data_IF_598266304193
#
_entry.id   IF_598266304193
#
_cell.length_a   1.000
_cell.length_b   1.000
_cell.length_c   1.000
_cell.angle_alpha   90.00
_cell.angle_beta   90.00
_cell.angle_gamma   90.00
#
_symmetry.space_group_name_H-M   'P 1'
#
loop_
_entity.id
_entity.type
_entity.pdbx_description
1 polymer ?
#
# COMPACT_ATOMS: atom_id res chain seq x y z
N UNK A 1 11.34 2.05 -28.18
CA UNK A 1 11.07 2.41 -26.91
C UNK A 1 9.63 2.89 -26.82
N UNK A 2 8.93 2.60 -25.46
CA UNK A 2 7.55 2.87 -25.39
C UNK A 2 7.84 3.97 -24.61
N UNK A 3 7.54 5.30 -25.22
CA UNK A 3 7.48 6.75 -24.48
C UNK A 3 6.28 7.10 -24.08
N UNK A 4 5.15 5.86 -24.04
CA UNK A 4 4.25 6.78 -23.05
C UNK A 4 4.42 5.79 -21.36
N UNK A 5 4.79 4.27 -21.69
CA UNK A 5 5.27 3.91 -20.34
C UNK A 5 6.46 4.51 -19.55
N UNK A 6 7.29 5.42 -20.58
CA UNK A 6 8.28 6.36 -20.31
C UNK A 6 7.64 7.37 -19.52
N UNK A 7 6.71 7.77 -20.07
CA UNK A 7 6.04 9.05 -19.55
C UNK A 7 5.42 8.84 -18.52
N UNK A 8 4.53 7.55 -18.24
CA UNK A 8 3.79 7.38 -17.24
C UNK A 8 4.63 7.24 -16.07
N UNK A 9 5.70 6.38 -16.25
CA UNK A 9 7.02 5.84 -14.83
C UNK A 9 7.59 7.85 -14.62
N UNK A 10 8.00 8.75 -15.42
CA UNK A 10 8.54 10.20 -14.98
C UNK A 10 7.25 10.54 -14.60
N UNK A 11 5.97 10.58 -14.95
CA UNK A 11 4.86 11.18 -14.04
C UNK A 11 5.06 10.97 -12.64
N UNK A 12 4.87 9.61 -12.36
CA UNK A 12 4.66 8.95 -10.86
C UNK A 12 5.62 9.47 -10.30
N UNK A 13 7.09 8.90 -10.67
CA UNK A 13 8.29 8.98 -9.91
C UNK A 13 9.05 11.09 -9.98
N UNK A 14 8.19 11.44 -10.80
CA UNK A 14 8.44 12.62 -10.63
C UNK A 14 9.91 12.75 -11.27
N UNK A 15 10.42 14.14 -11.97
CA UNK A 15 10.95 14.62 -12.97
C UNK A 15 12.29 14.49 -11.92
N UNK A 16 12.52 14.50 -10.59
CA UNK A 16 13.29 15.23 -9.45
C UNK A 16 14.22 13.82 -8.96
N UNK A 17 13.39 12.37 -9.02
CA UNK A 17 14.18 10.77 -8.78
C UNK A 17 14.88 10.23 -9.90
N UNK A 18 15.76 9.92 -8.99
CA UNK A 18 17.12 9.28 -9.75
C UNK A 18 16.55 7.88 -10.40
N UNK A 19 16.05 7.54 -11.39
CA UNK A 19 15.89 6.17 -11.85
C UNK A 19 16.82 5.44 -12.22
N UNK A 20 18.12 5.69 -11.73
CA UNK A 20 19.13 4.52 -11.78
C UNK A 20 19.66 4.08 -10.48
N UNK A 21 18.82 4.77 -9.62
CA UNK A 21 19.18 4.78 -7.98
C UNK A 21 18.50 3.93 -7.41
N UNK A 22 18.15 2.52 -7.08
CA UNK A 22 17.01 1.54 -6.79
C UNK A 22 16.64 2.36 -5.48
N UNK A 23 17.43 2.49 -4.84
CA UNK A 23 17.24 2.94 -3.54
C UNK A 23 16.20 4.50 -3.32
N UNK A 24 16.37 4.91 -4.32
CA UNK A 24 15.38 6.34 -4.18
C UNK A 24 14.03 6.30 -4.97
N UNK A 25 14.11 5.41 -6.07
CA UNK A 25 12.94 5.00 -6.51
C UNK A 25 12.04 3.77 -5.55
N UNK A 26 12.73 3.39 -4.40
CA UNK A 26 12.22 2.42 -3.54
C UNK A 26 11.65 3.76 -2.65
N UNK A 27 12.05 4.53 -1.83
CA UNK A 27 12.28 6.07 -0.91
C UNK A 27 10.76 6.36 -1.70
N UNK A 28 10.63 6.81 -3.17
CA UNK A 28 10.01 7.04 -3.88
C UNK A 28 8.52 6.62 -3.52
N UNK A 29 8.62 5.08 -3.97
CA UNK A 29 7.07 4.42 -3.66
C UNK A 29 6.55 4.55 -2.53
N UNK A 30 7.73 4.36 -1.23
CA UNK A 30 7.20 4.85 0.05
C UNK A 30 6.03 6.12 -0.16
N UNK A 31 7.19 7.31 -0.58
CA UNK A 31 6.67 8.68 -0.59
C UNK A 31 5.29 8.67 -0.96
N UNK A 32 5.09 7.81 -2.35
CA UNK A 32 3.49 7.95 -3.31
C UNK A 32 3.01 7.42 -2.37
N UNK A 33 3.06 6.20 -1.80
CA UNK A 33 1.75 5.55 -0.98
C UNK A 33 1.37 6.21 0.82
N UNK A 34 2.11 7.04 0.92
CA UNK A 34 2.23 8.27 2.29
C UNK A 34 1.25 9.06 1.19
N UNK A 35 1.41 9.37 0.45
CA UNK A 35 0.34 10.43 -0.48
C UNK A 35 -0.73 9.81 -0.56
N UNK A 36 -0.90 8.72 -1.02
CA UNK A 36 -2.50 8.19 -1.05
C UNK A 36 -2.98 8.00 0.26
N UNK A 37 -2.29 7.10 1.57
CA UNK A 37 -2.76 7.34 3.08
C UNK A 37 -3.18 8.74 3.24
N UNK A 38 -2.56 10.11 3.12
CA UNK A 38 -3.05 10.85 3.39
C UNK A 38 -4.44 11.76 2.77
N UNK A 39 -5.12 11.13 1.44
CA UNK A 39 -6.22 11.02 1.16
C UNK A 39 -7.39 11.04 2.37
N UNK A 40 -7.29 10.15 3.32
CA UNK A 40 -8.16 10.14 4.72
C UNK A 40 -7.23 10.57 5.94
N UNK A 41 -5.69 10.37 5.56
CA UNK A 41 -4.82 10.71 6.74
C UNK A 41 -4.74 12.26 7.06
N UNK A 42 -4.70 13.33 5.61
CA UNK A 42 -4.93 14.73 6.29
C UNK A 42 -5.49 14.92 7.18
N UNK A 43 -7.03 14.53 7.48
CA UNK A 43 -7.94 15.19 8.27
C UNK A 43 -7.16 15.04 10.08
N UNK A 44 -5.93 14.27 10.20
CA UNK A 44 -5.70 13.92 11.49
C UNK A 44 -3.52 13.79 11.44
N UNK A 45 -3.33 14.36 10.62
CA UNK A 45 -1.75 14.25 10.21
C UNK A 45 -1.31 15.32 11.72
N UNK A 46 -2.03 16.22 11.93
CA UNK A 46 -1.63 16.95 13.20
C UNK A 46 -1.45 15.83 14.33
N UNK A 47 -2.54 14.70 14.51
CA UNK A 47 -2.05 13.86 16.03
C UNK A 47 -2.21 12.74 15.58
N UNK A 48 -0.81 12.61 14.58
CA UNK A 48 -0.10 11.48 14.57
C UNK A 48 1.24 11.55 15.98
N UNK A 49 1.63 10.17 15.97
CA UNK A 49 2.67 10.66 16.76
C UNK A 49 3.89 10.98 16.31
N UNK A 50 4.06 10.43 14.99
CA UNK A 50 5.10 10.67 14.11
C UNK A 50 4.99 11.56 13.23
N UNK A 51 6.14 12.43 12.51
CA UNK A 51 6.35 13.18 11.26
C UNK A 51 5.92 12.16 10.14
N UNK A 52 5.80 12.43 8.98
CA UNK A 52 6.32 11.86 7.63
C UNK A 52 7.44 11.42 7.42
N UNK A 53 8.40 12.11 8.05
CA UNK A 53 9.95 11.57 8.01
C UNK A 53 10.16 10.04 8.53
N UNK A 54 9.90 10.71 9.58
CA UNK A 54 9.87 8.84 10.84
C UNK A 54 8.94 7.86 10.09
N UNK A 55 7.95 8.26 9.92
CA UNK A 55 6.79 7.16 9.21
C UNK A 55 7.82 6.36 8.40
N UNK A 56 8.00 7.59 7.02
CA UNK A 56 8.56 6.87 5.58
C UNK A 56 9.61 5.91 5.99
N UNK A 57 10.46 6.49 6.76
CA UNK A 57 11.78 6.13 6.85
C UNK A 57 11.63 4.72 7.82
N UNK A 58 10.79 4.29 8.46
CA UNK A 58 10.62 3.14 9.34
C UNK A 58 9.68 2.36 8.42
N UNK A 59 9.08 3.00 7.78
CA UNK A 59 8.09 2.02 6.70
C UNK A 59 9.06 1.06 5.22
N UNK A 60 10.39 2.22 5.03
CA UNK A 60 11.57 1.72 4.11
C UNK A 60 12.39 0.55 4.77
N UNK A 61 12.43 0.88 6.00
CA UNK A 61 14.05 0.28 6.88
C UNK A 61 12.94 -1.19 7.06
N UNK A 62 11.46 -0.93 7.33
CA UNK A 62 10.80 -2.51 7.78
C UNK A 62 10.72 -3.53 6.34
N UNK A 63 10.17 -3.07 5.29
CA UNK A 63 10.40 -3.41 3.98
C UNK A 63 11.52 -3.94 3.74
N UNK A 64 12.96 -3.13 3.70
CA UNK A 64 14.07 -3.34 3.60
C UNK A 64 14.28 -4.90 4.55
N UNK A 65 14.13 -4.69 6.00
CA UNK A 65 14.57 -5.89 6.81
C UNK A 65 13.58 -7.31 6.45
N UNK A 66 12.49 -7.04 6.02
CA UNK A 66 11.72 -8.37 5.68
C UNK A 66 12.11 -8.91 4.24
N UNK A 67 13.37 -8.54 3.69
CA UNK A 67 13.43 -8.60 1.91
C UNK A 67 12.36 -8.45 1.50
N UNK A 68 11.53 -7.84 1.55
CA UNK A 68 10.54 -7.38 0.36
C UNK A 68 9.00 -8.50 0.66
N UNK A 69 9.41 -8.96 1.40
CA UNK A 69 8.48 -10.20 2.14
C UNK A 69 7.29 -9.64 2.55
N UNK A 70 5.88 -9.23 2.19
CA UNK A 70 4.73 -8.87 2.45
C UNK A 70 4.48 -9.39 3.89
N UNK A 71 3.57 -9.15 4.77
CA UNK A 71 3.02 -9.58 5.99
C UNK A 71 2.67 -8.48 7.03
N UNK A 72 1.79 -8.46 6.91
CA UNK A 72 0.63 -8.14 7.87
C UNK A 72 1.27 -7.79 9.37
N UNK A 73 2.09 -8.24 9.56
CA UNK A 73 2.70 -7.77 10.70
C UNK A 73 3.16 -6.10 10.64
N UNK A 74 4.42 -6.12 8.95
CA UNK A 74 4.78 -5.09 9.02
C UNK A 74 3.33 -3.63 9.23
N UNK A 75 1.82 -4.05 8.70
CA UNK A 75 0.95 -2.87 9.31
C UNK A 75 0.73 -2.99 10.40
N UNK A 76 0.93 -3.60 11.24
CA UNK A 76 0.86 -3.75 12.76
C UNK A 76 2.03 -3.03 13.22
N UNK A 77 2.99 -3.05 13.28
CA UNK A 77 4.08 -2.04 13.99
C UNK A 77 4.60 -0.91 13.06
N UNK A 78 4.01 -0.97 11.72
CA UNK A 78 3.72 0.65 11.41
C UNK A 78 2.48 1.67 12.01
N UNK A 79 1.59 0.54 11.98
CA UNK A 79 0.07 1.17 13.07
C UNK A 79 0.47 2.20 13.92
N UNK A 80 1.43 1.54 15.26
CA UNK A 80 1.94 2.63 16.08
C UNK A 80 2.73 3.74 16.20
N UNK A 81 3.11 3.56 14.56
CA UNK A 81 3.99 5.11 14.48
C UNK A 81 2.59 6.38 14.18
N UNK A 82 1.57 5.87 13.98
CA UNK A 82 0.26 6.73 13.72
C UNK A 82 -0.44 6.78 14.93
N UNK A 83 -0.69 5.88 15.76
CA UNK A 83 -1.58 6.12 17.11
C UNK A 83 -1.63 4.94 17.86
N UNK A 84 -2.18 4.35 19.19
CA UNK A 84 -2.25 3.22 19.47
C UNK A 84 -3.39 2.56 19.57
N UNK A 85 -4.38 3.52 18.94
CA UNK A 85 -5.69 2.88 18.65
C UNK A 85 -6.32 3.83 17.56
N UNK A 86 -7.44 4.95 17.91
CA UNK A 86 -7.40 5.99 17.48
C UNK A 86 -7.37 7.31 17.31
N UNK A 87 -7.68 7.71 16.16
CA UNK A 87 -7.17 9.33 16.15
C UNK A 87 -8.65 10.19 16.24
N UNK A 88 -8.69 10.80 16.87
CA UNK A 88 -10.22 11.68 16.37
C UNK A 88 -11.11 11.21 17.30
N UNK A 89 -12.52 11.73 17.23
CA UNK A 89 -13.27 11.63 17.95
C UNK A 89 -14.86 11.26 17.26
N UNK A 90 -15.89 10.45 18.35
CA UNK A 90 -17.57 10.27 17.77
C UNK A 90 -17.04 9.57 16.40
N UNK A 91 -17.79 10.05 15.24
CA UNK A 91 -18.01 9.60 14.05
C UNK A 91 -16.91 10.03 13.02
N UNK A 92 -16.08 11.09 13.41
CA UNK A 92 -14.67 11.57 12.53
C UNK A 92 -13.55 10.97 13.42
N UNK A 93 -13.14 9.56 12.96
CA UNK A 93 -11.65 8.99 13.51
C UNK A 93 -11.49 8.25 12.59
N UNK A 94 -10.00 7.96 12.16
CA UNK A 94 -9.03 7.13 11.65
C UNK A 94 -8.46 5.83 13.05
N UNK A 95 -8.58 4.52 12.74
CA UNK A 95 -7.31 4.00 13.03
C UNK A 95 -5.75 3.77 12.35
N UNK A 96 -5.18 3.62 13.48
CA UNK A 96 -3.54 3.44 13.34
C UNK A 96 -3.38 2.50 12.00
N UNK A 97 -4.14 1.18 12.24
CA UNK A 97 -4.24 -0.12 11.82
C UNK A 97 -4.56 0.65 9.85
N UNK A 98 -6.09 1.37 10.09
CA UNK A 98 -6.53 1.84 8.28
C UNK A 98 -5.56 2.84 8.07
N UNK A 99 -5.17 3.33 8.49
CA UNK A 99 -3.75 4.36 7.96
C UNK A 99 -2.55 3.14 7.25
N UNK A 100 -1.81 2.61 8.42
CA UNK A 100 -1.04 1.78 7.84
C UNK A 100 -1.54 0.61 6.66
N UNK A 101 -2.26 0.40 6.65
CA UNK A 101 -2.69 -0.28 5.75
C UNK A 101 -2.75 0.12 4.21
N UNK A 102 -3.17 1.23 4.36
CA UNK A 102 -2.92 1.66 3.04
C UNK A 102 -1.73 2.38 2.42
N UNK A 103 -1.01 2.51 3.62
CA UNK A 103 0.75 3.18 3.22
C UNK A 103 1.50 1.64 2.87
N UNK A 104 0.92 0.71 3.28
CA UNK A 104 1.59 -0.45 3.08
C UNK A 104 1.43 -1.12 1.95
N UNK A 105 0.03 -1.53 1.43
CA UNK A 105 0.04 -2.23 0.34
C UNK A 105 0.30 -1.23 -0.79
N UNK A 106 -0.13 0.04 -0.68
CA UNK A 106 0.01 0.65 -1.44
C UNK A 106 1.68 1.04 -1.96
N UNK A 107 2.74 0.56 -1.02
CA UNK A 107 4.07 0.79 -0.76
C UNK A 107 4.03 -0.16 -2.17
N UNK A 108 3.88 -1.68 -1.35
CA UNK A 108 4.01 -2.70 -2.72
C UNK A 108 3.24 -2.93 -3.50
N UNK A 109 2.12 -2.08 -4.37
CA UNK A 109 1.94 -1.91 -5.44
C UNK A 109 3.15 -1.21 -6.31
N UNK A 110 3.46 -0.04 -5.48
CA UNK A 110 4.32 0.22 -6.60
C UNK A 110 6.02 -0.03 -6.56
N UNK A 111 6.29 -0.90 -5.45
CA UNK A 111 7.17 -2.02 -5.84
C UNK A 111 7.17 -2.80 -6.69
N UNK A 112 6.00 -3.34 -6.96
CA UNK A 112 5.54 -4.59 -8.15
C UNK A 112 6.00 -3.41 -9.51
N UNK A 113 4.86 -2.33 -9.55
CA UNK A 113 4.87 -1.70 -10.88
C UNK A 113 6.52 -0.99 -11.19
N UNK A 114 7.23 -0.83 -10.10
CA UNK A 114 8.73 -0.22 -10.21
C UNK A 114 9.87 -1.25 -9.92
N UNK A 115 9.48 -2.63 -10.05
CA UNK A 115 10.49 -3.81 -9.51
C UNK A 115 11.37 -3.39 -11.18
N UNK A 116 11.33 -3.17 -11.91
CA UNK A 116 12.60 -3.06 -13.43
C UNK A 116 13.68 -2.52 -12.57
N UNK A 117 13.06 -1.13 -12.02
CA UNK A 117 13.98 0.39 -11.64
C UNK A 117 14.44 -0.26 -10.24
N UNK A 118 14.21 -1.20 -9.49
CA UNK A 118 14.75 -1.42 -8.35
C UNK A 118 15.31 -2.31 -8.15
N UNK A 119 14.72 -3.96 -8.74
CA UNK A 119 15.30 -4.83 -8.68
C UNK A 119 16.29 -5.38 -10.01
N UNK A 120 17.18 -4.71 -10.56
CA UNK A 120 17.65 -4.50 -11.72
C UNK A 120 19.07 -6.01 -11.09
N UNK A 121 19.81 -6.19 -10.27
CA UNK A 121 21.01 -6.74 -10.06
C UNK A 121 20.45 -7.91 -8.54
N UNK A 122 18.97 -7.77 -8.29
CA UNK A 122 18.25 -8.79 -7.70
C UNK A 122 17.13 -9.53 -8.29
N UNK A 123 16.74 -10.73 -7.53
CA UNK A 123 15.60 -11.26 -7.63
C UNK A 123 14.46 -10.52 -7.32
N UNK A 124 13.19 -10.63 -8.21
CA UNK A 124 12.33 -9.96 -8.31
C UNK A 124 11.69 -10.67 -7.02
N UNK A 125 10.84 -9.76 -5.83
CA UNK A 125 10.24 -10.46 -5.21
C UNK A 125 9.03 -11.07 -5.29
N UNK A 126 8.89 -12.05 -4.22
CA UNK A 126 7.37 -12.98 -4.38
C UNK A 126 6.50 -11.77 -3.77
N UNK A 127 5.76 -11.39 -4.96
CA UNK A 127 4.15 -10.81 -4.71
C UNK A 127 3.03 -11.69 -4.05
N UNK A 128 2.90 -12.69 -4.46
CA UNK A 128 1.85 -13.46 -4.08
C UNK A 128 0.89 -13.56 -2.44
N UNK A 129 1.92 -12.87 -1.69
CA UNK A 129 0.95 -12.65 -0.12
C UNK A 129 0.89 -11.39 0.06
N UNK A 130 0.68 -10.16 -1.25
CA UNK A 130 0.22 -9.24 -0.91
C UNK A 130 -1.06 -8.87 -1.03
N UNK A 131 -1.38 -8.09 0.12
CA UNK A 131 -2.73 -7.98 0.26
C UNK A 131 -3.04 -6.44 -0.36
N UNK A 132 -4.58 -6.10 -0.71
CA UNK A 132 -4.84 -5.42 -1.43
C UNK A 132 -4.98 -4.00 -1.18
N UNK A 133 -4.72 -2.99 -1.11
CA UNK A 133 -4.71 -1.45 -0.95
C UNK A 133 -5.92 -1.18 -1.08
N UNK A 134 -6.45 -1.13 0.67
CA UNK A 134 -7.98 -0.68 0.51
C UNK A 134 -8.56 0.55 0.50
N UNK A 135 -9.26 1.45 -0.35
CA UNK A 135 -9.56 2.47 -0.22
C UNK A 135 -11.06 2.55 -0.63
N UNK A 136 -12.26 3.60 -1.03
CA UNK A 136 -13.58 3.77 -0.72
C UNK A 136 -13.70 3.22 -2.70
N UNK A 137 -13.19 2.67 -3.67
CA UNK A 137 -13.37 2.38 -4.92
C UNK A 137 -13.02 1.12 -4.54
N UNK A 138 -12.30 0.57 -3.91
CA UNK A 138 -11.52 -1.05 -3.74
C UNK A 138 -12.78 -1.36 -2.63
N UNK A 139 -13.65 -0.43 -2.25
CA UNK A 139 -14.53 -1.10 -0.95
C UNK A 139 -15.92 -0.90 -1.56
N UNK A 140 -16.50 0.42 -2.86
CA UNK A 140 -17.50 -0.06 -3.31
C UNK A 140 -17.85 -1.32 -3.78
N UNK A 141 -16.39 -1.85 -4.52
CA UNK A 141 -16.68 -3.22 -5.36
C UNK A 141 -16.99 -4.24 -4.77
N UNK A 142 -16.73 -4.18 -3.43
CA UNK A 142 -16.93 -5.11 -2.39
C UNK A 142 -18.51 -5.35 -1.92
N UNK A 143 -18.83 -6.42 -1.52
CA UNK A 143 -19.76 -6.29 -0.58
C UNK A 143 -19.58 -6.14 0.77
N UNK A 144 -19.19 -5.20 1.36
CA UNK A 144 -19.02 -5.22 2.65
C UNK A 144 -19.25 -4.01 3.13
N UNK A 145 -20.13 -4.02 4.09
CA UNK A 145 -21.12 -2.87 5.35
C UNK A 145 -20.05 -1.97 5.22
N UNK A 146 -18.46 -2.02 5.86
CA UNK A 146 -17.93 -0.78 6.08
C UNK A 146 -17.68 -0.09 4.63
N UNK A 147 -17.30 1.35 4.61
CA UNK A 147 -16.90 1.89 2.93
C UNK A 147 -15.55 3.15 3.58
N UNK A 148 -15.49 3.19 5.16
CA UNK A 148 -14.57 3.98 4.91
C UNK A 148 -12.93 3.49 5.93
N UNK A 149 -12.39 3.03 4.57
CA UNK A 149 -10.77 2.09 4.87
C UNK A 149 -10.04 2.77 6.04
N UNK A 150 -10.15 4.04 6.29
CA UNK A 150 -9.32 4.52 7.46
C UNK A 150 -9.63 4.05 8.92
N UNK A 151 -10.91 3.82 8.78
CA UNK A 151 -11.70 3.17 10.27
C UNK A 151 -11.34 1.64 10.40
N UNK A 152 -10.67 1.05 9.70
CA UNK A 152 -10.98 0.04 9.51
C UNK A 152 -9.23 -0.95 10.94
N UNK A 153 -10.24 -1.66 11.67
CA UNK A 153 -9.03 -2.51 12.59
C UNK A 153 -8.79 -3.74 12.09
N UNK A 154 -7.91 -4.18 12.75
CA UNK A 154 -7.11 -5.57 12.00
C UNK A 154 -8.09 -6.67 11.52
N UNK A 155 -9.12 -6.60 12.67
CA UNK A 155 -9.95 -7.93 12.31
C UNK A 155 -10.96 -7.19 10.87
N UNK A 156 -11.57 -6.22 10.77
CA UNK A 156 -11.79 -5.35 9.67
C UNK A 156 -11.41 -5.95 8.43
N UNK A 157 -10.01 -5.42 8.32
CA UNK A 157 -8.92 -5.70 7.19
C UNK A 157 -8.84 -6.93 6.99
N UNK A 158 -8.57 -7.76 7.90
CA UNK A 158 -8.87 -9.49 7.81
C UNK A 158 -9.82 -10.02 6.91
N UNK A 159 -11.19 -9.75 7.59
CA UNK A 159 -12.50 -9.95 7.10
C UNK A 159 -12.58 -9.61 5.09
N UNK A 160 -12.07 -8.36 5.24
CA UNK A 160 -12.18 -7.61 3.92
C UNK A 160 -11.07 -8.64 2.63
N UNK A 161 -9.71 -8.51 3.28
CA UNK A 161 -8.85 -9.08 2.02
C UNK A 161 -9.68 -10.70 2.39
N UNK A 162 -10.12 -11.48 3.14
CA UNK A 162 -11.02 -12.96 2.93
C UNK A 162 -11.72 -12.92 1.70
N UNK A 163 -12.81 -11.67 1.88
CA UNK A 163 -13.31 -11.57 0.51
C UNK A 163 -12.86 -11.04 -0.41
N UNK A 164 -12.12 -10.25 -0.42
CA UNK A 164 -11.40 -10.25 -1.94
C UNK A 164 -10.90 -11.70 -2.30
N UNK A 165 -9.66 -12.22 -1.85
CA UNK A 165 -9.26 -13.63 -2.15
C UNK A 165 -10.31 -14.52 -2.75
N UNK A 166 -11.79 -14.84 -2.29
CA UNK A 166 -12.62 -15.53 -2.78
C UNK A 166 -13.46 -14.78 -3.58
N UNK A 167 -13.51 -13.73 -4.09
CA UNK A 167 -13.92 -12.76 -5.08
C UNK A 167 -12.84 -13.45 -6.48
N UNK A 168 -11.66 -13.19 -6.48
CA UNK A 168 -10.33 -13.55 -7.33
C UNK A 168 -10.55 -14.87 -7.82
N UNK A 169 -10.67 -15.62 -6.13
CA UNK A 169 -11.16 -17.45 -6.97
C UNK A 169 -11.75 -17.67 -8.14
N UNK A 170 -13.00 -16.87 -8.16
CA UNK A 170 -13.95 -17.03 -9.05
C UNK A 170 -14.04 -16.67 -10.30
N UNK A 171 -12.95 -15.46 -10.60
CA UNK A 171 -12.66 -14.78 -11.66
C UNK A 171 -11.37 -15.26 -12.52
N UNK A 172 -11.60 -15.47 -14.05
CA UNK A 172 -10.55 -15.63 -14.83
C UNK A 172 -9.81 -15.02 -14.36
N UNK A 173 -8.49 -15.36 -14.38
CA UNK A 173 -7.04 -13.96 -14.23
C UNK A 173 -6.26 -14.72 -15.43
N UNK A 174 -5.53 -14.33 -15.43
CA UNK A 174 -4.04 -14.21 -16.22
C UNK A 174 -2.84 -14.79 -15.68
N UNK A 175 -1.75 -15.09 -15.55
CA UNK A 175 -0.63 -15.76 -14.88
C UNK A 175 0.17 -14.92 -14.75
N UNK A 176 0.03 -13.28 -14.75
CA UNK A 176 0.56 -12.34 -13.99
C UNK A 176 -0.11 -11.94 -12.88
N UNK A 177 -1.89 -11.65 -13.26
CA UNK A 177 -2.85 -10.80 -12.04
C UNK A 177 -3.08 -12.40 -10.97
N UNK A 178 -2.40 -13.35 -11.43
CA UNK A 178 -2.73 -14.79 -10.30
C UNK A 178 -1.18 -14.77 -9.58
N UNK A 179 -0.61 -14.29 -9.84
CA UNK A 179 0.97 -14.32 -9.02
C UNK A 179 0.78 -12.55 -8.02
N UNK A 180 -0.09 -12.34 -7.75
CA UNK A 180 -0.18 -11.10 -7.37
C UNK A 180 -1.04 -11.11 -6.00
N UNK A 181 -1.34 -12.10 -5.34
CA UNK A 181 -2.60 -12.17 -4.38
C UNK A 181 -3.75 -11.62 -4.54
N UNK A 182 -4.10 -10.98 -3.42
CA UNK A 182 -5.07 -10.16 -3.32
C UNK A 182 -5.09 -8.71 -3.97
N UNK A 183 -3.38 -8.32 -4.12
CA UNK A 183 -3.11 -7.05 -5.02
C UNK A 183 -4.11 -6.89 -6.31
N UNK A 184 -3.97 -7.93 -7.06
CA UNK A 184 -4.54 -8.20 -8.42
C UNK A 184 -5.87 -7.55 -8.50
N UNK A 185 -6.20 -7.85 -7.25
CA UNK A 185 -7.91 -7.25 -7.26
C UNK A 185 -7.86 -5.18 -7.13
N UNK A 186 -6.78 -4.74 -6.90
CA UNK A 186 -6.73 -3.74 -7.37
C UNK A 186 -6.21 -3.42 -8.51
N UNK A 187 -5.31 -3.93 -9.21
CA UNK A 187 -5.09 -3.85 -10.68
C UNK A 187 -6.22 -3.85 -11.98
N UNK A 188 -7.23 -4.84 -11.30
CA UNK A 188 -8.76 -5.31 -11.92
C UNK A 188 -9.85 -3.87 -11.75
N UNK A 189 -9.47 -2.91 -10.88
CA UNK A 189 -10.43 -1.77 -10.79
C UNK A 189 -10.34 -0.78 -9.73
N UNK A 190 -9.45 -0.34 -10.24
CA UNK A 190 -8.41 0.96 -9.80
C UNK A 190 -8.75 1.77 -10.84
#
# INVERSE_FOLDING_TARGET
MDWKRNFLESSLLRRSTNKNNPNEVQAKCVDLAYSDMMTAGRYYSASFLNDKKKICSATNSAITESNFVFSRKIIEDISLLFCDNTIGNGNRYATGFGLAQKLINMTFKYLYVFSDLIFIDKPIPDFSSCDCPLDSIILNGIPYNKTVWSKFTKADYIKCQNKISDLLKSMTLDDELKSLGNMAYDFLNW
#
